data_IF_563057057421
#
_entry.id   IF_563057057421
#
_cell.length_a   1.000
_cell.length_b   1.000
_cell.length_c   1.000
_cell.angle_alpha   90.00
_cell.angle_beta   90.00
_cell.angle_gamma   90.00
#
_symmetry.space_group_name_H-M   'P 1'
#
loop_
_entity.id
_entity.type
_entity.pdbx_description
1 polymer ?
#
# COMPACT_ATOMS: atom_id res chain seq x y z
N UNK A 1 8.19 -24.31 43.18
CA UNK A 1 7.49 -25.03 42.09
C UNK A 1 7.54 -25.27 40.81
N UNK A 2 8.48 -26.10 41.11
CA UNK A 2 8.20 -28.01 40.39
C UNK A 2 7.37 -28.01 39.33
N UNK A 3 8.45 -28.02 37.95
CA UNK A 3 8.99 -29.40 37.74
C UNK A 3 7.80 -29.82 35.99
N UNK A 4 8.72 -29.66 34.74
CA UNK A 4 8.38 -30.42 33.80
C UNK A 4 8.99 -32.16 34.21
N UNK A 5 7.87 -32.92 33.56
CA UNK A 5 8.17 -34.40 33.77
C UNK A 5 8.35 -34.87 32.55
N UNK A 6 9.85 -35.60 33.01
CA UNK A 6 10.50 -37.09 32.22
C UNK A 6 10.09 -37.25 30.80
N UNK A 7 10.93 -38.04 30.00
CA UNK A 7 11.80 -39.16 29.85
C UNK A 7 13.11 -39.09 29.01
N UNK A 8 14.28 -39.44 28.87
CA UNK A 8 15.29 -39.93 29.22
C UNK A 8 16.85 -39.90 28.54
N UNK A 9 18.11 -39.81 29.35
CA UNK A 9 18.84 -39.46 28.49
C UNK A 9 19.48 -40.83 28.78
N UNK A 10 20.80 -41.88 28.27
CA UNK A 10 21.93 -41.47 28.81
C UNK A 10 23.10 -42.60 27.59
N UNK A 11 24.09 -41.60 27.21
CA UNK A 11 25.75 -41.98 27.14
C UNK A 11 26.38 -43.16 26.20
N UNK A 12 26.78 -43.07 25.76
CA UNK A 12 28.43 -43.02 25.16
C UNK A 12 29.29 -43.75 25.68
N UNK A 13 29.55 -45.17 24.91
CA UNK A 13 31.05 -45.88 25.61
C UNK A 13 31.47 -46.99 25.52
N UNK A 14 32.55 -47.87 25.05
CA UNK A 14 33.12 -48.64 24.92
C UNK A 14 32.58 -50.45 25.44
N UNK A 15 33.59 -50.90 24.91
CA UNK A 15 33.74 -52.36 25.17
C UNK A 15 33.95 -53.29 23.83
N UNK A 16 35.01 -53.50 23.59
CA UNK A 16 35.86 -55.10 22.57
C UNK A 16 36.47 -55.59 24.22
N UNK A 17 36.07 -56.90 23.55
CA UNK A 17 37.16 -58.03 23.52
C UNK A 17 36.06 -59.38 22.86
N UNK A 18 37.15 -59.77 22.21
CA UNK A 18 37.90 -61.50 22.31
C UNK A 18 36.77 -62.26 22.65
N UNK A 19 36.69 -63.15 22.34
CA UNK A 19 37.71 -64.64 21.48
C UNK A 19 36.70 -65.60 20.56
N UNK A 20 37.58 -66.53 19.78
CA UNK A 20 37.79 -68.08 19.52
C UNK A 20 36.07 -68.68 19.82
N UNK A 21 35.47 -69.41 18.93
CA UNK A 21 34.54 -70.63 19.18
C UNK A 21 35.25 -71.38 17.85
N UNK A 22 36.17 -72.48 18.24
CA UNK A 22 36.91 -73.17 17.14
C UNK A 22 35.55 -74.55 17.88
N UNK A 23 34.81 -75.10 16.37
CA UNK A 23 34.25 -76.96 16.38
C UNK A 23 34.69 -77.32 15.19
N UNK A 24 35.46 -78.35 15.48
CA UNK A 24 35.82 -79.14 14.41
C UNK A 24 34.66 -80.30 14.27
N UNK A 25 34.48 -80.58 13.04
CA UNK A 25 34.31 -81.58 12.35
C UNK A 25 34.57 -82.26 11.97
N UNK A 26 35.03 -83.66 12.39
CA UNK A 26 35.88 -84.51 11.72
C UNK A 26 34.89 -85.31 11.32
N UNK A 27 35.79 -85.33 9.34
CA UNK A 27 35.26 -86.36 8.81
C UNK A 27 36.61 -87.35 8.33
N UNK A 28 36.25 -88.28 9.16
CA UNK A 28 37.20 -89.68 8.86
C UNK A 28 37.93 -89.93 7.15
N UNK A 29 38.91 -89.78 7.73
CA UNK A 29 40.18 -90.34 6.57
C UNK A 29 39.62 -91.97 6.01
N UNK A 30 39.57 -92.35 4.93
CA UNK A 30 38.85 -93.00 3.98
C UNK A 30 40.59 -93.80 3.82
N UNK A 31 40.78 -95.19 4.34
CA UNK A 31 41.34 -96.35 3.75
C UNK A 31 41.67 -96.31 2.32
N UNK A 32 43.41 -96.90 2.32
CA UNK A 32 43.89 -96.66 0.95
C UNK A 32 43.36 -98.27 0.39
N UNK A 33 42.86 -98.19 -1.35
CA UNK A 33 43.37 -99.19 -1.77
C UNK A 33 44.15 -99.99 -2.38
N UNK A 34 45.16 -101.14 -2.26
CA UNK A 34 46.36 -101.16 -2.87
C UNK A 34 45.20 -100.96 -4.58
N UNK A 35 46.72 -100.48 -5.23
CA UNK A 35 47.89 -101.16 -6.27
C UNK A 35 46.52 -101.80 -7.26
N UNK A 36 46.43 -101.39 -8.15
CA UNK A 36 45.96 -101.70 -9.79
C UNK A 36 46.90 -100.56 -10.45
N UNK A 37 48.25 -101.49 -10.76
CA UNK A 37 48.75 -100.87 -12.03
C UNK A 37 48.00 -101.41 -13.00
N UNK A 38 47.88 -99.63 -13.77
CA UNK A 38 47.05 -100.01 -14.81
C UNK A 38 46.32 -98.65 -15.48
N UNK A 39 47.32 -97.58 -15.18
CA UNK A 39 46.50 -96.50 -16.05
C UNK A 39 47.58 -95.55 -16.45
N UNK A 40 48.09 -95.66 -17.60
CA UNK A 40 48.57 -95.18 -18.54
C UNK A 40 49.11 -93.52 -18.24
N UNK A 41 50.66 -92.78 -18.19
CA UNK A 41 49.90 -91.21 -18.48
C UNK A 41 49.16 -91.20 -19.22
N UNK A 42 48.50 -90.24 -18.88
CA UNK A 42 47.43 -89.54 -19.66
C UNK A 42 47.74 -88.06 -20.03
N UNK A 43 48.58 -88.23 -20.54
CA UNK A 43 49.24 -86.86 -20.97
C UNK A 43 47.93 -86.38 -21.91
N UNK A 44 47.60 -85.46 -22.00
CA UNK A 44 46.66 -84.36 -22.76
C UNK A 44 47.27 -84.56 -24.35
N UNK A 45 46.76 -85.13 -25.22
CA UNK A 45 47.27 -84.26 -26.21
C UNK A 45 46.94 -82.80 -27.03
N UNK A 46 48.26 -82.61 -27.79
CA UNK A 46 47.88 -80.89 -28.08
C UNK A 46 46.22 -80.88 -28.44
N UNK A 47 45.66 -81.88 -29.39
CA UNK A 47 44.53 -81.66 -29.98
C UNK A 47 43.55 -81.99 -29.04
N UNK A 48 43.67 -82.28 -27.73
CA UNK A 48 42.65 -82.42 -26.47
C UNK A 48 42.47 -81.31 -25.80
N UNK A 49 44.05 -80.45 -26.13
CA UNK A 49 44.04 -79.19 -24.93
C UNK A 49 43.57 -77.99 -26.11
N UNK A 50 43.28 -78.10 -27.43
CA UNK A 50 42.59 -77.57 -28.29
C UNK A 50 41.10 -77.29 -28.38
N UNK A 51 40.45 -78.44 -28.23
CA UNK A 51 39.45 -79.09 -27.74
C UNK A 51 38.62 -78.35 -27.06
N UNK A 52 39.18 -78.46 -25.59
CA UNK A 52 39.05 -78.16 -24.45
C UNK A 52 39.19 -76.62 -24.38
N UNK A 53 39.87 -76.14 -25.31
CA UNK A 53 40.06 -74.23 -25.20
C UNK A 53 39.12 -73.88 -26.03
N UNK A 54 38.81 -74.63 -27.24
CA UNK A 54 37.11 -74.26 -28.27
C UNK A 54 36.46 -74.03 -27.12
N UNK A 55 35.81 -75.19 -26.86
CA UNK A 55 34.81 -75.48 -25.97
C UNK A 55 34.61 -74.27 -24.19
N UNK A 56 35.88 -74.09 -23.95
CA UNK A 56 35.82 -72.72 -22.56
C UNK A 56 35.84 -71.67 -23.97
N UNK A 57 36.37 -71.46 -24.61
CA UNK A 57 36.17 -70.50 -24.97
C UNK A 57 34.85 -70.13 -25.85
N UNK A 58 34.05 -71.29 -26.29
CA UNK A 58 32.80 -70.65 -26.90
C UNK A 58 31.74 -70.62 -25.68
N UNK A 59 31.91 -71.71 -24.73
CA UNK A 59 31.30 -70.85 -23.21
C UNK A 59 31.51 -69.82 -22.54
N UNK A 60 32.54 -68.89 -22.58
CA UNK A 60 32.87 -67.76 -22.04
C UNK A 60 32.44 -66.62 -23.08
N UNK A 61 32.65 -66.99 -24.55
CA UNK A 61 32.29 -65.95 -25.12
C UNK A 61 30.12 -65.60 -25.38
N UNK A 62 29.96 -67.26 -25.50
CA UNK A 62 28.11 -67.02 -24.94
C UNK A 62 28.03 -66.47 -23.86
N UNK A 63 28.91 -66.29 -22.75
CA UNK A 63 28.31 -66.03 -21.65
C UNK A 63 28.29 -64.31 -21.30
N UNK A 64 29.22 -63.91 -22.22
CA UNK A 64 29.99 -62.55 -22.75
C UNK A 64 29.49 -61.97 -23.44
N UNK A 65 28.78 -62.34 -24.25
CA UNK A 65 27.42 -61.83 -25.16
C UNK A 65 25.90 -61.68 -24.33
N UNK A 66 25.73 -62.12 -23.53
CA UNK A 66 24.70 -62.39 -22.57
C UNK A 66 24.92 -60.98 -21.75
N UNK A 67 25.68 -61.13 -20.96
CA UNK A 67 26.34 -60.01 -20.08
C UNK A 67 26.36 -58.69 -20.97
N UNK A 68 26.55 -58.72 -22.17
CA UNK A 68 26.88 -57.44 -23.40
C UNK A 68 25.11 -56.93 -23.26
N UNK A 69 24.59 -57.58 -23.63
CA UNK A 69 23.07 -57.60 -23.78
C UNK A 69 22.46 -56.94 -22.61
N UNK A 70 22.62 -57.50 -21.44
CA UNK A 70 22.15 -57.21 -19.88
C UNK A 70 23.02 -56.02 -19.57
N UNK A 71 24.28 -55.44 -19.88
CA UNK A 71 24.36 -54.31 -19.59
C UNK A 71 23.71 -53.17 -20.84
N UNK A 72 23.83 -53.79 -21.83
CA UNK A 72 23.15 -52.43 -23.07
C UNK A 72 21.53 -52.35 -22.40
N UNK A 73 21.22 -53.34 -22.18
CA UNK A 73 19.19 -53.03 -21.35
C UNK A 73 19.33 -52.02 -20.32
N UNK A 74 19.90 -52.41 -19.05
CA UNK A 74 20.32 -51.46 -18.09
C UNK A 74 21.01 -50.21 -18.39
N UNK A 75 21.69 -49.95 -19.21
CA UNK A 75 22.12 -48.47 -19.97
C UNK A 75 21.02 -47.83 -20.45
N UNK A 76 19.85 -48.78 -21.48
CA UNK A 76 18.89 -48.22 -21.93
C UNK A 76 17.67 -48.08 -20.85
N UNK A 77 17.56 -49.13 -20.04
CA UNK A 77 16.36 -48.36 -18.56
C UNK A 77 16.92 -47.08 -17.99
N UNK A 78 18.74 -46.92 -17.63
CA UNK A 78 18.87 -45.88 -16.94
C UNK A 78 19.12 -44.83 -17.44
N UNK A 79 19.10 -44.59 -19.02
CA UNK A 79 18.72 -43.55 -20.05
C UNK A 79 17.73 -42.88 -20.15
N UNK A 80 16.58 -44.10 -19.97
CA UNK A 80 15.03 -43.26 -19.92
C UNK A 80 14.42 -43.48 -19.24
N UNK A 81 14.74 -43.69 -18.22
CA UNK A 81 14.63 -43.41 -16.56
C UNK A 81 15.24 -42.01 -16.24
N UNK A 82 16.26 -41.82 -16.45
CA UNK A 82 17.22 -40.60 -16.75
C UNK A 82 16.16 -38.96 -17.11
N UNK A 83 16.00 -39.20 -18.33
CA UNK A 83 15.31 -38.75 -19.09
C UNK A 83 13.96 -38.41 -18.41
N UNK A 84 13.22 -39.61 -18.16
CA UNK A 84 11.47 -39.23 -17.97
C UNK A 84 12.07 -38.31 -16.29
N UNK A 85 12.77 -39.02 -15.56
CA UNK A 85 13.05 -37.74 -14.32
C UNK A 85 13.25 -36.64 -14.54
N UNK A 86 14.21 -36.09 -15.92
CA UNK A 86 14.61 -34.72 -16.05
C UNK A 86 13.27 -34.09 -16.55
N UNK A 87 12.01 -35.07 -17.79
CA UNK A 87 10.88 -34.24 -18.03
C UNK A 87 10.21 -33.97 -17.19
N UNK A 88 10.32 -34.90 -16.13
CA UNK A 88 9.08 -34.54 -14.63
C UNK A 88 9.59 -33.52 -14.10
N UNK A 89 10.72 -33.09 -13.92
CA UNK A 89 11.50 -32.19 -13.17
C UNK A 89 11.47 -30.91 -14.02
N UNK A 90 11.33 -31.11 -15.54
CA UNK A 90 11.60 -29.29 -15.88
C UNK A 90 9.99 -29.41 -16.03
N UNK A 91 9.14 -30.14 -16.27
CA UNK A 91 7.18 -30.02 -16.13
C UNK A 91 7.27 -29.42 -14.97
N UNK A 92 7.29 -30.06 -13.83
CA UNK A 92 7.37 -29.33 -12.47
C UNK A 92 7.70 -28.16 -12.24
N UNK A 93 8.86 -27.39 -12.61
CA UNK A 93 9.91 -26.69 -12.43
C UNK A 93 8.77 -25.37 -13.67
N UNK A 94 8.63 -25.82 -14.65
CA UNK A 94 7.49 -25.33 -15.71
C UNK A 94 6.40 -24.46 -15.06
N UNK A 95 5.56 -25.79 -14.14
CA UNK A 95 4.98 -25.51 -13.39
C UNK A 95 4.62 -24.56 -12.12
N UNK A 96 5.98 -24.88 -11.29
CA UNK A 96 6.18 -23.49 -10.57
C UNK A 96 5.92 -22.28 -10.83
N UNK A 97 6.90 -22.48 -11.53
CA UNK A 97 7.12 -20.45 -12.29
C UNK A 97 6.11 -19.88 -12.83
N UNK A 98 5.12 -21.04 -13.77
CA UNK A 98 3.58 -20.23 -14.24
C UNK A 98 3.09 -19.96 -12.92
N UNK A 99 2.95 -20.66 -11.72
CA UNK A 99 1.64 -20.23 -10.67
C UNK A 99 2.47 -19.04 -9.88
N UNK A 100 4.16 -19.14 -9.84
CA UNK A 100 4.79 -17.88 -9.32
C UNK A 100 4.43 -16.62 -10.14
N UNK A 101 4.53 -16.56 -11.77
CA UNK A 101 4.00 -15.28 -12.26
C UNK A 101 2.95 -15.04 -12.74
N UNK A 102 1.54 -16.03 -12.47
CA UNK A 102 0.41 -15.88 -12.02
C UNK A 102 0.21 -15.23 -10.75
N UNK A 103 0.58 -15.27 -9.55
CA UNK A 103 0.75 -14.96 -8.18
C UNK A 103 1.46 -13.67 -8.19
N UNK A 104 2.63 -13.31 -8.67
CA UNK A 104 2.79 -11.68 -8.98
C UNK A 104 1.89 -11.15 -9.47
N UNK A 105 1.45 -11.57 -11.00
CA UNK A 105 0.43 -10.86 -11.66
C UNK A 105 -0.72 -10.20 -10.74
N UNK A 106 -1.08 -11.20 -9.63
CA UNK A 106 -2.40 -11.18 -8.99
C UNK A 106 -2.11 -10.13 -8.12
N UNK A 107 -0.78 -10.02 -7.21
CA UNK A 107 -0.11 -9.11 -6.10
C UNK A 107 -0.32 -7.73 -6.97
N UNK A 108 0.73 -7.52 -7.88
CA UNK A 108 0.51 -6.64 -8.60
C UNK A 108 -1.04 -5.41 -9.07
N UNK A 109 -1.63 -6.83 -9.32
CA UNK A 109 -3.27 -5.87 -9.52
C UNK A 109 -3.87 -5.72 -8.15
N UNK A 110 -3.44 -6.28 -7.02
CA UNK A 110 -3.92 -5.88 -5.80
C UNK A 110 -3.83 -4.90 -5.39
N UNK A 111 -2.00 -4.71 -5.42
CA UNK A 111 -1.28 -3.38 -4.89
C UNK A 111 -1.74 -2.45 -5.91
N UNK A 112 -2.13 -2.16 -7.21
CA UNK A 112 -2.94 -1.05 -7.86
C UNK A 112 -4.16 -1.01 -7.25
N UNK A 113 -4.81 -1.58 -7.26
CA UNK A 113 -6.29 -1.38 -6.67
C UNK A 113 -5.86 -0.64 -4.96
N UNK A 114 -5.11 -1.34 -4.20
CA UNK A 114 -5.15 -0.49 -3.14
C UNK A 114 -4.17 0.50 -3.24
N UNK A 115 -3.57 1.19 -4.35
CA UNK A 115 -2.95 2.06 -4.18
C UNK A 115 -4.15 3.65 -4.70
N UNK A 116 -5.27 2.76 -5.86
CA UNK A 116 -5.88 4.05 -6.29
C UNK A 116 -7.23 4.37 -4.98
N UNK A 117 -7.58 3.21 -3.90
CA UNK A 117 -8.40 2.98 -3.19
C UNK A 117 -7.67 4.12 -1.98
N UNK A 118 -6.36 3.90 -2.00
CA UNK A 118 -5.44 4.96 -0.82
C UNK A 118 -5.85 6.67 -1.23
N UNK A 119 -5.52 6.74 -2.51
CA UNK A 119 -5.95 7.83 -3.49
C UNK A 119 -7.24 8.44 -3.75
N UNK A 120 -8.02 7.48 -3.68
CA UNK A 120 -9.31 7.83 -3.17
C UNK A 120 -9.66 8.42 -2.20
N UNK A 121 -9.01 8.04 -1.03
CA UNK A 121 -9.19 7.55 0.29
C UNK A 121 -9.36 9.70 0.81
N UNK A 122 -7.69 9.58 0.64
CA UNK A 122 -7.03 11.21 0.36
C UNK A 122 -7.78 11.73 0.17
N UNK A 123 -8.46 11.45 -1.14
CA UNK A 123 -9.64 12.81 -1.83
C UNK A 123 -10.61 12.92 -1.39
N UNK A 124 -10.98 12.00 -0.60
CA UNK A 124 -12.48 12.24 0.45
C UNK A 124 -12.20 12.61 1.70
N UNK A 125 -11.19 12.32 2.21
CA UNK A 125 -10.43 13.86 3.32
C UNK A 125 -10.08 14.44 3.30
N UNK A 126 -9.18 15.27 2.71
CA UNK A 126 -9.19 16.27 1.62
C UNK A 126 -10.50 17.12 1.72
N UNK A 127 -11.69 16.43 0.35
CA UNK A 127 -12.48 17.46 0.21
C UNK A 127 -13.35 17.62 1.87
N UNK A 128 -13.52 16.42 2.90
CA UNK A 128 -14.29 16.64 4.00
C UNK A 128 -13.67 17.74 4.80
N UNK A 129 -12.38 17.48 4.73
CA UNK A 129 -12.05 18.73 5.70
C UNK A 129 -12.00 20.17 5.16
N UNK A 130 -12.20 20.48 3.93
CA UNK A 130 -12.73 21.69 3.10
C UNK A 130 -13.72 22.05 3.36
N UNK A 131 -15.12 20.95 3.42
CA UNK A 131 -16.50 21.29 3.66
C UNK A 131 -16.64 21.53 5.19
N UNK A 132 -15.55 20.85 6.24
CA UNK A 132 -16.06 21.29 7.21
C UNK A 132 -15.43 22.75 7.67
N UNK A 133 -13.94 22.83 7.00
CA UNK A 133 -14.03 24.49 7.26
C UNK A 133 -14.56 25.42 6.67
N UNK A 134 -15.18 25.28 5.59
CA UNK A 134 -16.81 25.98 4.86
C UNK A 134 -17.32 26.27 6.22
N UNK A 135 -18.13 25.37 6.32
CA UNK A 135 -18.82 25.24 7.62
C UNK A 135 -18.36 25.78 8.75
N UNK A 136 -17.17 25.80 9.61
CA UNK A 136 -17.15 26.40 10.57
C UNK A 136 -16.59 27.90 10.42
N UNK A 137 -16.15 28.52 8.98
CA UNK A 137 -16.53 29.77 8.54
C UNK A 137 -17.93 30.46 8.28
N UNK A 138 -18.47 29.36 7.86
CA UNK A 138 -19.97 29.98 7.43
C UNK A 138 -20.79 30.14 8.56
N UNK A 139 -20.65 29.10 9.86
CA UNK A 139 -21.22 29.18 11.42
C UNK A 139 -20.20 30.76 11.94
N UNK A 140 -19.36 30.83 11.91
CA UNK A 140 -18.46 32.01 12.45
C UNK A 140 -18.92 33.28 12.01
N UNK A 141 -19.37 33.47 10.54
CA UNK A 141 -19.85 34.41 9.72
C UNK A 141 -21.01 35.21 10.40
N UNK A 142 -22.15 33.91 10.40
CA UNK A 142 -23.66 33.79 10.49
C UNK A 142 -23.57 34.56 11.94
N UNK A 143 -22.96 34.04 13.14
CA UNK A 143 -22.75 34.30 14.64
C UNK A 143 -22.01 36.41 14.43
N UNK A 144 -21.35 36.31 13.64
CA UNK A 144 -20.98 37.68 13.56
C UNK A 144 -22.04 38.28 12.42
N UNK A 145 -22.68 38.08 12.08
CA UNK A 145 -23.75 38.85 12.09
C UNK A 145 -24.85 39.21 12.49
N UNK A 146 -24.91 37.80 13.36
CA UNK A 146 -26.45 37.87 14.26
C UNK A 146 -26.18 39.07 15.15
N UNK A 147 -24.51 39.09 15.83
CA UNK A 147 -24.05 40.03 16.60
C UNK A 147 -24.46 41.41 16.27
N UNK A 148 -23.69 41.80 15.49
CA UNK A 148 -23.83 43.12 14.46
C UNK A 148 -25.18 43.50 14.27
N UNK A 149 -26.19 42.50 14.40
CA UNK A 149 -28.40 42.45 13.81
C UNK A 149 -28.22 43.30 15.49
N UNK A 150 -28.05 42.24 16.23
CA UNK A 150 -27.89 42.27 17.76
C UNK A 150 -27.97 44.13 18.35
N UNK A 151 -26.69 44.12 18.26
CA UNK A 151 -26.30 45.42 19.01
C UNK A 151 -26.27 46.73 18.10
N UNK A 152 -26.66 46.31 16.80
CA UNK A 152 -27.40 48.05 16.20
C UNK A 152 -28.71 47.94 16.48
N UNK A 153 -29.04 46.69 16.94
CA UNK A 153 -30.84 47.03 17.09
C UNK A 153 -30.72 47.53 18.59
N UNK A 154 -29.80 47.45 19.71
CA UNK A 154 -29.88 48.07 20.49
C UNK A 154 -28.90 49.26 20.71
N UNK A 155 -28.45 50.07 19.54
CA UNK A 155 -27.74 50.69 19.43
C UNK A 155 -28.41 52.13 18.28
N UNK A 156 -29.36 51.73 18.18
CA UNK A 156 -29.97 52.07 16.42
C UNK A 156 -30.68 53.96 17.42
N UNK A 157 -31.38 53.61 18.42
CA UNK A 157 -31.68 55.09 18.85
C UNK A 157 -30.58 56.41 18.95
N UNK A 158 -29.46 55.68 19.36
CA UNK A 158 -28.30 56.62 19.55
C UNK A 158 -27.08 56.98 18.56
N UNK A 159 -27.69 56.32 17.52
CA UNK A 159 -26.92 56.30 16.01
C UNK A 159 -27.45 56.64 14.80
N UNK A 160 -27.06 58.36 13.80
CA UNK A 160 -28.05 58.47 13.04
C UNK A 160 -28.32 57.65 12.13
N UNK A 161 -29.40 57.59 11.30
CA UNK A 161 -29.75 56.65 10.25
C UNK A 161 -28.94 56.35 9.23
N UNK A 162 -28.62 57.24 8.87
CA UNK A 162 -27.28 57.12 7.94
C UNK A 162 -25.98 56.59 7.94
N UNK A 163 -25.63 56.66 9.15
CA UNK A 163 -24.15 55.87 9.92
C UNK A 163 -24.50 54.51 10.20
N UNK A 164 -25.64 54.03 10.25
CA UNK A 164 -25.94 52.46 10.22
C UNK A 164 -25.21 51.47 9.13
N UNK A 165 -25.38 51.67 7.74
CA UNK A 165 -24.25 51.57 7.28
C UNK A 165 -22.71 51.57 7.33
N UNK A 166 -22.46 52.08 8.01
CA UNK A 166 -20.91 52.25 8.46
C UNK A 166 -20.23 51.58 9.08
N UNK A 167 -20.96 50.40 9.81
CA UNK A 167 -20.55 50.09 10.24
C UNK A 167 -19.85 48.65 10.26
N UNK A 168 -18.51 48.52 10.45
CA UNK A 168 -17.68 47.68 9.84
C UNK A 168 -16.77 46.97 10.96
N UNK A 169 -16.60 45.79 10.81
CA UNK A 169 -15.46 44.70 11.81
C UNK A 169 -15.30 43.41 11.33
N UNK A 170 -14.22 42.97 11.37
CA UNK A 170 -14.56 41.34 11.43
C UNK A 170 -14.53 40.22 12.92
N UNK A 171 -14.42 41.27 13.55
CA UNK A 171 -14.90 40.47 15.02
C UNK A 171 -15.81 41.12 16.22
N UNK A 172 -16.06 41.08 17.11
CA UNK A 172 -17.21 41.52 18.08
C UNK A 172 -17.07 42.54 18.67
N UNK A 173 -15.22 42.25 18.91
CA UNK A 173 -14.59 43.96 19.30
C UNK A 173 -14.40 45.07 18.40
N UNK A 174 -13.99 44.92 17.06
CA UNK A 174 -13.96 45.09 16.16
C UNK A 174 -15.42 46.29 15.76
N UNK A 175 -16.53 45.21 15.52
CA UNK A 175 -18.36 46.26 15.45
C UNK A 175 -18.66 46.66 16.75
N UNK A 176 -17.88 46.27 18.00
CA UNK A 176 -18.31 47.57 19.32
C UNK A 176 -17.30 48.66 18.91
N UNK A 177 -16.05 48.51 18.65
CA UNK A 177 -15.17 50.16 18.57
C UNK A 177 -16.28 50.62 17.66
N UNK A 178 -16.25 50.05 16.25
CA UNK A 178 -16.85 51.23 15.20
C UNK A 178 -18.38 51.74 15.49
N UNK A 179 -19.00 50.82 16.36
CA UNK A 179 -20.24 51.42 17.17
C UNK A 179 -19.99 52.85 17.79
N UNK A 180 -19.30 52.51 18.73
CA UNK A 180 -18.93 53.60 19.49
C UNK A 180 -18.20 54.92 19.30
N UNK A 181 -17.78 54.54 18.19
CA UNK A 181 -17.14 55.71 17.19
C UNK A 181 -18.19 56.23 16.36
N UNK A 182 -19.25 55.41 15.83
CA UNK A 182 -20.36 56.03 15.26
C UNK A 182 -21.16 56.70 15.79
N UNK A 183 -21.62 56.41 17.31
CA UNK A 183 -22.09 57.02 18.88
C UNK A 183 -21.66 58.81 18.69
N UNK A 184 -20.34 58.01 18.90
CA UNK A 184 -19.41 59.64 19.03
C UNK A 184 -19.59 60.92 17.81
N UNK A 185 -19.29 60.12 16.71
CA UNK A 185 -19.53 60.99 15.50
C UNK A 185 -21.10 61.39 15.20
N UNK A 186 -22.45 60.66 15.75
CA UNK A 186 -23.35 61.00 15.48
C UNK A 186 -23.74 62.21 16.34
N UNK A 187 -23.10 62.00 17.50
CA UNK A 187 -23.23 63.55 18.91
C UNK A 187 -23.19 64.30 18.01
N UNK A 188 -21.78 64.40 17.31
CA UNK A 188 -21.11 65.33 16.90
C UNK A 188 -21.59 66.12 15.73
N UNK A 189 -22.37 65.26 14.87
CA UNK A 189 -22.76 65.77 14.15
C UNK A 189 -24.63 66.59 14.06
N UNK A 190 -24.99 66.02 15.51
CA UNK A 190 -26.06 66.45 16.05
C UNK A 190 -25.74 67.77 16.64
N UNK A 191 -24.97 68.13 17.02
CA UNK A 191 -24.15 68.90 18.00
C UNK A 191 -24.09 70.05 17.37
N UNK A 192 -23.09 69.71 15.61
CA UNK A 192 -22.88 70.87 14.74
C UNK A 192 -23.86 70.97 13.76
N UNK A 193 -24.98 70.37 13.77
CA UNK A 193 -26.13 70.87 12.71
C UNK A 193 -26.91 71.67 13.91
N UNK A 194 -27.17 71.33 15.25
CA UNK A 194 -27.30 72.90 15.56
C UNK A 194 -26.58 73.64 15.90
N UNK A 195 -25.50 73.98 16.23
CA UNK A 195 -25.01 75.15 15.70
C UNK A 195 -24.99 75.90 13.84
N UNK A 196 -24.61 74.57 13.52
CA UNK A 196 -25.11 75.32 11.77
C UNK A 196 -25.93 76.12 11.90
N UNK A 197 -27.15 75.13 12.53
CA UNK A 197 -29.01 75.47 12.31
C UNK A 197 -28.87 77.14 12.96
N UNK A 198 -28.54 77.55 13.80
CA UNK A 198 -27.97 78.62 14.35
C UNK A 198 -27.62 79.80 13.22
N UNK A 199 -26.27 79.55 12.68
CA UNK A 199 -25.67 79.97 12.04
C UNK A 199 -25.87 80.02 10.64
N UNK A 200 -26.78 79.25 10.28
CA UNK A 200 -27.41 78.98 8.76
C UNK A 200 -28.55 79.97 8.27
N UNK A 201 -29.22 80.35 9.91
CA UNK A 201 -30.23 81.57 10.01
C UNK A 201 -29.48 83.10 9.42
N UNK A 202 -28.18 83.40 9.62
CA UNK A 202 -27.29 84.56 9.01
C UNK A 202 -26.57 84.56 7.77
N UNK A 203 -27.09 83.44 7.00
CA UNK A 203 -26.24 82.87 5.81
C UNK A 203 -27.05 81.93 4.61
N UNK A 204 -27.96 82.82 3.83
CA UNK A 204 -28.60 82.38 3.09
C UNK A 204 -27.66 82.23 1.86
N UNK A 205 -26.83 81.07 1.03
CA UNK A 205 -26.33 80.74 -0.28
C UNK A 205 -25.02 79.91 -0.37
N UNK A 206 -25.50 78.70 -0.73
CA UNK A 206 -25.71 78.67 -2.43
C UNK A 206 -24.28 77.82 -3.09
N UNK A 207 -24.16 76.82 -3.24
CA UNK A 207 -23.52 76.45 -4.57
C UNK A 207 -23.77 74.76 -4.92
N UNK A 208 -23.58 74.34 -6.22
CA UNK A 208 -23.87 73.71 -7.26
C UNK A 208 -22.86 72.25 -7.14
N UNK A 209 -23.66 71.01 -7.63
CA UNK A 209 -22.62 69.79 -7.15
C UNK A 209 -21.98 69.45 -8.64
N UNK A 210 -20.83 68.94 -8.68
CA UNK A 210 -19.85 68.37 -9.70
C UNK A 210 -19.66 66.80 -9.55
N UNK A 211 -20.07 66.16 -9.79
CA UNK A 211 -19.61 64.42 -9.80
C UNK A 211 -18.41 64.02 -10.07
N UNK A 212 -17.53 63.46 -9.58
CA UNK A 212 -16.62 62.77 -9.90
C UNK A 212 -16.32 61.06 -10.71
N UNK A 213 -15.87 60.87 -10.91
CA UNK A 213 -15.88 59.57 -11.93
C UNK A 213 -15.62 58.30 -11.51
N UNK A 214 -16.66 56.88 -11.25
CA UNK A 214 -16.19 55.82 -11.35
C UNK A 214 -15.22 55.79 -12.47
N UNK A 215 -14.17 54.94 -11.95
CA UNK A 215 -13.15 54.36 -13.08
C UNK A 215 -13.58 52.63 -13.03
N UNK A 216 -13.70 51.93 -14.42
CA UNK A 216 -13.67 50.60 -14.43
C UNK A 216 -13.15 49.80 -13.93
N UNK A 217 -12.55 49.20 -12.60
CA UNK A 217 -11.97 47.53 -12.11
C UNK A 217 -12.06 46.82 -13.07
N UNK A 218 -10.44 46.74 -13.83
CA UNK A 218 -10.71 44.99 -14.29
C UNK A 218 -10.69 43.84 -13.57
N UNK A 219 -11.35 42.82 -13.04
CA UNK A 219 -10.60 41.87 -12.11
C UNK A 219 -11.25 40.23 -12.56
N UNK A 220 -10.33 39.80 -13.09
CA UNK A 220 -10.30 38.47 -13.95
C UNK A 220 -10.63 37.55 -13.00
N UNK A 221 -11.46 36.76 -12.90
CA UNK A 221 -10.99 35.49 -11.89
C UNK A 221 -10.19 34.55 -12.26
N UNK A 222 -8.98 34.55 -12.09
CA UNK A 222 -8.29 33.35 -12.16
C UNK A 222 -8.72 32.38 -10.83
N UNK A 223 -9.42 31.05 -11.38
CA UNK A 223 -9.36 29.75 -10.35
C UNK A 223 -8.25 29.55 -9.89
N UNK A 224 -8.31 29.90 -8.77
CA UNK A 224 -6.87 29.79 -7.38
C UNK A 224 -8.04 28.55 -6.69
N UNK A 225 -7.32 27.45 -6.79
CA UNK A 225 -7.55 26.23 -6.71
C UNK A 225 -7.11 26.71 -5.11
N UNK A 226 -7.99 27.61 -4.26
CA UNK A 226 -7.57 27.58 -2.39
C UNK A 226 -7.88 26.45 -1.79
N UNK A 227 -6.70 25.88 -1.13
CA UNK A 227 -6.88 24.81 0.05
C UNK A 227 -7.22 25.05 1.31
N UNK A 228 -8.08 24.25 1.98
CA UNK A 228 -8.34 23.98 3.02
C UNK A 228 -7.86 24.62 4.29
N UNK A 229 -6.28 24.93 4.20
CA UNK A 229 -6.03 26.22 4.87
C UNK A 229 -5.83 26.80 4.71
N UNK A 230 -6.21 27.22 3.42
CA UNK A 230 -6.26 29.07 3.12
C UNK A 230 -7.70 29.45 3.37
N UNK A 231 -8.60 28.70 3.55
CA UNK A 231 -10.29 29.30 3.50
C UNK A 231 -10.54 28.98 5.40
N UNK A 232 -9.39 28.45 5.95
CA UNK A 232 -9.72 28.66 7.51
C UNK A 232 -9.00 29.65 7.84
N UNK A 233 -8.19 30.11 7.15
CA UNK A 233 -6.98 31.55 7.51
C UNK A 233 -7.90 32.64 7.11
N UNK A 234 -8.95 32.88 6.28
CA UNK A 234 -9.53 33.76 5.69
C UNK A 234 -10.46 34.73 7.22
N UNK A 235 -9.78 35.80 6.54
CA UNK A 235 -11.27 36.76 7.55
C UNK A 235 -12.51 36.53 7.32
N UNK A 236 -13.24 37.17 8.29
CA UNK A 236 -14.84 37.17 8.18
C UNK A 236 -15.23 37.87 7.24
N UNK A 237 -14.84 39.59 6.76
CA UNK A 237 -14.93 40.09 5.57
C UNK A 237 -14.36 39.72 4.43
N UNK A 238 -13.13 39.27 4.33
CA UNK A 238 -12.66 38.29 3.01
C UNK A 238 -13.43 37.18 2.75
N UNK A 239 -14.19 36.35 4.13
CA UNK A 239 -14.74 35.05 3.27
C UNK A 239 -16.50 35.83 3.26
N UNK A 240 -16.61 36.92 3.38
CA UNK A 240 -18.15 37.49 2.86
C UNK A 240 -18.08 37.86 1.26
N UNK A 241 -16.99 38.41 0.97
CA UNK A 241 -16.57 39.06 -0.50
C UNK A 241 -16.55 37.41 -1.63
N UNK A 242 -15.78 36.98 -1.09
CA UNK A 242 -15.70 35.31 -2.12
C UNK A 242 -16.77 34.05 -2.03
N UNK A 243 -17.37 34.16 -0.94
CA UNK A 243 -18.12 33.13 -0.55
C UNK A 243 -19.33 32.94 -1.56
N UNK A 244 -19.54 33.66 -2.67
CA UNK A 244 -20.44 32.97 -4.07
C UNK A 244 -19.51 32.15 -4.61
N UNK A 245 -18.06 32.26 -4.48
CA UNK A 245 -17.23 31.43 -5.31
C UNK A 245 -17.10 30.28 -4.93
N UNK A 246 -17.08 30.19 -3.53
CA UNK A 246 -17.23 28.48 -3.11
C UNK A 246 -18.08 27.95 -2.67
N UNK A 247 -18.88 28.27 -2.61
CA UNK A 247 -20.83 27.60 -2.26
C UNK A 247 -21.04 27.22 -3.83
N UNK A 248 -21.10 28.11 -4.71
CA UNK A 248 -21.06 27.79 -6.26
C UNK A 248 -20.44 26.46 -6.39
N UNK A 249 -19.16 26.73 -6.25
CA UNK A 249 -17.64 25.48 -6.56
C UNK A 249 -18.22 23.90 -5.74
N UNK A 250 -18.93 24.54 -4.49
CA UNK A 250 -19.38 22.74 -4.11
C UNK A 250 -20.74 22.74 -4.39
N UNK A 251 -21.58 23.48 -4.33
CA UNK A 251 -22.88 22.92 -5.69
C UNK A 251 -22.33 22.44 -6.62
N UNK A 252 -21.81 22.50 -7.25
CA UNK A 252 -21.34 22.24 -8.68
C UNK A 252 -20.46 20.89 -8.58
N UNK A 253 -19.82 21.23 -7.63
CA UNK A 253 -19.06 19.62 -7.13
C UNK A 253 -19.99 18.49 -6.93
N UNK A 254 -21.10 18.65 -5.72
CA UNK A 254 -21.64 17.94 -5.18
C UNK A 254 -22.86 17.49 -6.54
N UNK A 255 -23.09 18.88 -7.91
CA UNK A 255 -24.17 18.05 -8.56
C UNK A 255 -23.38 17.12 -9.79
N UNK A 256 -22.09 17.37 -9.68
CA UNK A 256 -21.78 16.68 -11.22
C UNK A 256 -21.34 15.27 -11.04
N UNK A 257 -21.19 14.43 -8.89
CA UNK A 257 -20.90 13.01 -8.88
C UNK A 257 -22.62 11.97 -8.85
N UNK A 258 -23.95 12.97 -9.03
CA UNK A 258 -24.75 12.42 -8.92
C UNK A 258 -25.46 12.18 -10.47
N UNK A 259 -24.96 12.51 -11.35
CA UNK A 259 -25.32 11.98 -13.07
C UNK A 259 -24.56 11.22 -13.63
N UNK A 260 -23.55 10.19 -12.90
CA UNK A 260 -23.20 9.32 -13.78
C UNK A 260 -23.89 7.86 -13.33
N UNK A 261 -24.40 7.52 -13.59
CA UNK A 261 -24.98 5.71 -13.31
C UNK A 261 -25.84 5.49 -14.67
#
# INVERSE_FOLDING_TARGET
MTTPVSKEATTETAGTPEEAGSTTETVTAPETPKENSGRGEKTFSEKDLQRVRQEEKDKLYGRLNTMQEELETIRKERETAAEAQRRQQEETEAAANAKAEEEMSARDLLAKRQQEWEGRFEEMEKQRQADAALFEQERAFQQLQEYRRERLGAEADNIAPELLDFVQGDSAEEVDASIEMLKAKSQQIVSSLQEAQQEARSQMRGVSPNGGGVGPDPDQPGYQRVTAADIRNMSPSQWAKERHKYLNAAALEHGQRGMFH
#
